data_IF_740413679708
#
_entry.id   IF_740413679708
#
_cell.length_a   1.000
_cell.length_b   1.000
_cell.length_c   1.000
_cell.angle_alpha   90.00
_cell.angle_beta   90.00
_cell.angle_gamma   90.00
#
_symmetry.space_group_name_H-M   'P 1'
#
loop_
_entity.id
_entity.type
_entity.pdbx_description
1 polymer ?
#
# COMPACT_ATOMS: atom_id res chain seq x y z
N UNK A 1 -13.24 -19.06 7.44
CA UNK A 1 -12.50 -18.55 7.06
C UNK A 1 -11.50 -17.67 7.14
N UNK A 2 -10.58 -17.90 6.50
CA UNK A 2 -8.75 -17.39 6.79
C UNK A 2 -9.18 -15.91 6.50
N UNK A 3 -9.00 -15.52 7.87
CA UNK A 3 -8.33 -13.87 7.50
C UNK A 3 -7.68 -13.25 6.77
N UNK A 4 -7.89 -12.80 6.01
CA UNK A 4 -6.24 -12.20 4.94
C UNK A 4 -4.97 -11.18 5.68
N UNK A 5 -3.96 -12.28 5.58
CA UNK A 5 -2.96 -11.08 6.25
C UNK A 5 -2.24 -10.54 5.15
N UNK A 6 -1.83 -8.79 6.20
CA UNK A 6 -0.87 -8.18 5.32
C UNK A 6 0.20 -8.78 4.40
N UNK A 7 0.82 -9.49 4.15
CA UNK A 7 1.17 -10.26 3.27
C UNK A 7 0.13 -10.36 1.92
N UNK A 8 -0.79 -10.91 2.15
CA UNK A 8 -1.85 -11.74 0.82
C UNK A 8 -2.62 -10.27 0.40
N UNK A 9 -2.59 -9.42 0.96
CA UNK A 9 -3.28 -7.62 0.78
C UNK A 9 -2.05 -7.47 0.16
N UNK A 10 -0.93 -7.10 0.46
CA UNK A 10 0.28 -6.63 -0.18
C UNK A 10 0.60 -7.06 -1.75
N UNK A 11 0.35 -8.47 -1.95
CA UNK A 11 0.83 -8.78 -2.79
C UNK A 11 -0.14 -9.03 -3.67
N UNK A 12 -1.84 -8.94 -3.39
CA UNK A 12 -2.63 -8.50 -4.08
C UNK A 12 -2.71 -7.26 -4.96
N UNK A 13 -2.32 -5.92 -3.78
CA UNK A 13 -2.28 -4.77 -4.03
C UNK A 13 -1.11 -4.75 -5.29
N UNK A 14 -0.14 -5.40 -4.86
CA UNK A 14 1.15 -5.19 -6.24
C UNK A 14 0.48 -5.73 -7.01
N UNK A 15 -0.17 -7.00 -7.89
CA UNK A 15 -0.65 -7.75 -8.53
C UNK A 15 -1.52 -6.46 -9.37
N UNK A 16 -2.54 -5.68 -9.00
CA UNK A 16 -3.47 -4.32 -9.17
C UNK A 16 -2.74 -3.41 -9.67
N UNK A 17 -1.63 -2.99 -8.93
CA UNK A 17 -0.93 -2.17 -9.27
C UNK A 17 -0.26 -2.23 -10.53
N UNK A 18 0.84 -3.35 -10.96
CA UNK A 18 1.10 -4.11 -12.32
C UNK A 18 -0.32 -4.00 -13.65
N UNK A 19 -1.79 -4.19 -12.59
CA UNK A 19 -2.01 -4.19 -13.95
C UNK A 19 -2.79 -2.71 -14.30
N UNK A 20 -2.27 -1.77 -13.73
CA UNK A 20 -2.77 -0.50 -13.54
C UNK A 20 -4.17 -0.15 -13.05
N UNK A 21 -4.36 -1.01 -12.19
CA UNK A 21 -5.32 -0.46 -11.22
C UNK A 21 -4.42 -0.20 -9.80
N UNK A 22 -4.03 1.51 -10.32
CA UNK A 22 -3.51 1.96 -9.03
C UNK A 22 -4.40 2.17 -7.97
N UNK A 23 -5.80 2.69 -8.14
CA UNK A 23 -6.57 2.98 -6.59
C UNK A 23 -7.08 1.57 -6.49
N UNK A 24 -7.30 0.23 -6.84
CA UNK A 24 -7.34 -1.10 -6.25
C UNK A 24 -6.39 -1.36 -5.33
N UNK A 25 -4.97 -0.81 -6.09
CA UNK A 25 -3.82 -1.43 -4.85
C UNK A 25 -3.26 -0.71 -3.71
N UNK A 26 -3.95 0.65 -3.88
CA UNK A 26 -3.58 1.51 -2.98
C UNK A 26 -4.69 1.08 -1.34
N UNK A 27 -6.30 0.56 -1.45
CA UNK A 27 -6.82 0.01 -0.87
C UNK A 27 -6.63 -1.51 -0.45
N UNK A 28 -6.03 -1.86 -1.07
CA UNK A 28 -5.39 -3.30 -0.82
C UNK A 28 -3.82 -3.01 0.17
N UNK A 29 -3.32 -2.16 -0.13
CA UNK A 29 -2.00 -1.77 0.77
C UNK A 29 -2.54 -1.16 2.25
N UNK A 30 -3.53 -0.74 2.08
CA UNK A 30 -4.28 0.06 3.31
C UNK A 30 -4.85 -1.13 4.04
N UNK A 31 -4.96 -2.14 3.80
CA UNK A 31 -5.89 -3.22 4.40
C UNK A 31 -4.55 -4.49 5.33
N UNK A 32 -3.56 -4.14 4.25
CA UNK A 32 -2.32 -4.65 5.04
C UNK A 32 -1.81 -3.88 5.92
N UNK A 33 -2.14 -2.20 6.03
CA UNK A 33 -1.66 -1.55 7.04
C UNK A 33 -2.03 -1.13 8.11
N UNK A 34 -3.56 -1.77 8.31
CA UNK A 34 -4.81 -1.88 9.03
C UNK A 34 -3.79 -2.73 9.81
N UNK A 35 -3.85 -4.19 9.49
CA UNK A 35 -3.73 -5.86 9.95
C UNK A 35 -1.95 -5.57 10.34
N UNK A 36 -1.25 -5.07 9.85
CA UNK A 36 0.30 -4.61 10.28
C UNK A 36 0.52 -3.39 9.49
N UNK A 37 0.36 -2.29 10.68
CA UNK A 37 0.97 -1.00 10.52
C UNK A 37 2.62 -0.67 9.72
N UNK A 38 3.35 -1.74 10.10
CA UNK A 38 4.93 -1.62 10.23
C UNK A 38 5.32 -2.70 9.07
N UNK A 39 4.43 -2.98 8.25
CA UNK A 39 4.89 -3.70 6.89
C UNK A 39 5.56 -3.06 5.82
N UNK A 40 6.21 -2.79 5.66
CA UNK A 40 7.38 -2.72 4.65
C UNK A 40 6.99 -2.19 3.47
N UNK A 41 6.74 -3.70 3.20
CA UNK A 41 6.29 -4.17 1.53
C UNK A 41 5.20 -2.82 1.22
N UNK A 42 4.04 -3.12 1.88
CA UNK A 42 2.89 -1.93 1.65
C UNK A 42 2.80 -0.31 1.52
N UNK A 43 3.79 -0.19 2.88
CA UNK A 43 4.55 1.00 2.76
C UNK A 43 4.96 1.88 1.50
N UNK A 44 6.12 1.00 1.12
CA UNK A 44 7.14 1.07 -0.05
C UNK A 44 6.57 1.07 -1.32
N UNK A 45 5.35 0.07 -1.81
CA UNK A 45 4.06 0.09 -2.91
C UNK A 45 3.32 0.90 -2.80
N UNK A 46 2.88 1.49 -1.40
CA UNK A 46 2.35 2.03 -1.83
C UNK A 46 2.55 3.78 -1.95
N UNK A 47 3.44 4.09 -1.17
CA UNK A 47 4.33 5.11 -1.81
C UNK A 47 4.56 5.29 -2.97
N UNK A 48 5.02 4.27 -3.96
CA UNK A 48 5.15 4.05 -5.21
C UNK A 48 4.24 4.49 -6.25
N UNK A 49 3.44 3.95 -6.02
CA UNK A 49 1.82 4.24 -6.34
C UNK A 49 1.77 5.54 -6.45
N UNK A 50 1.81 6.34 -5.19
CA UNK A 50 1.82 8.02 -5.28
C UNK A 50 2.60 8.34 -6.48
N UNK A 51 3.99 7.81 -6.46
CA UNK A 51 4.88 8.53 -6.92
C UNK A 51 4.20 8.85 -8.75
N UNK A 52 4.25 7.30 -8.68
CA UNK A 52 3.53 7.40 -10.36
C UNK A 52 2.72 7.73 -10.63
N UNK A 53 1.57 8.40 -9.76
CA UNK A 53 0.52 9.29 -9.87
C UNK A 53 0.25 10.49 -10.02
N UNK A 54 1.62 11.43 -9.72
CA UNK A 54 1.98 12.82 -10.02
C UNK A 54 1.70 13.34 -8.37
N UNK A 55 0.59 12.45 -7.45
CA UNK A 55 0.43 12.79 -6.13
C UNK A 55 1.61 12.54 -5.07
N UNK A 56 2.64 13.26 -5.31
CA UNK A 56 3.86 12.88 -4.22
C UNK A 56 3.77 13.09 -2.83
N UNK A 57 2.62 14.31 -2.72
CA UNK A 57 2.53 14.41 -0.95
C UNK A 57 1.73 13.83 -0.39
N UNK A 58 0.80 13.29 -0.73
CA UNK A 58 0.50 11.34 -0.03
C UNK A 58 1.21 10.39 -0.14
N UNK A 59 2.03 10.34 -0.64
CA UNK A 59 3.41 9.47 -0.46
C UNK A 59 4.20 9.69 0.62
N UNK A 60 4.72 11.31 1.22
CA UNK A 60 5.06 11.49 1.83
C UNK A 60 4.68 11.31 3.20
N UNK A 61 3.76 11.79 3.36
CA UNK A 61 2.17 11.95 4.71
C UNK A 61 1.91 10.70 4.98
N UNK A 62 2.25 9.81 3.84
CA UNK A 62 1.75 7.92 4.59
C UNK A 62 3.09 7.47 5.41
N UNK A 63 4.09 7.84 4.54
CA UNK A 63 5.41 7.63 5.38
C UNK A 63 6.14 8.12 6.39
N UNK A 64 5.96 9.99 6.41
CA UNK A 64 5.80 10.66 8.06
C UNK A 64 5.01 10.39 8.98
N UNK A 65 4.26 10.13 8.78
CA UNK A 65 3.22 10.01 10.26
C UNK A 65 4.03 8.45 10.56
N UNK A 66 4.16 7.71 9.69
CA UNK A 66 4.45 6.13 10.41
C UNK A 66 5.78 6.33 11.17
N UNK A 67 6.57 7.21 10.37
CA UNK A 67 8.18 7.02 11.50
C UNK A 67 8.35 7.67 12.31
N UNK A 68 7.75 8.61 12.87
CA UNK A 68 7.53 9.29 14.64
C UNK A 68 6.70 8.95 15.69
#
# INVERSE_FOLDING_TARGET
>A
MTAQTADEFASRGFAKSRMGNKTGAVDDYNQALIINPNHVRSLINRAYNFYESGEKEQALTTLEKHWR
#
